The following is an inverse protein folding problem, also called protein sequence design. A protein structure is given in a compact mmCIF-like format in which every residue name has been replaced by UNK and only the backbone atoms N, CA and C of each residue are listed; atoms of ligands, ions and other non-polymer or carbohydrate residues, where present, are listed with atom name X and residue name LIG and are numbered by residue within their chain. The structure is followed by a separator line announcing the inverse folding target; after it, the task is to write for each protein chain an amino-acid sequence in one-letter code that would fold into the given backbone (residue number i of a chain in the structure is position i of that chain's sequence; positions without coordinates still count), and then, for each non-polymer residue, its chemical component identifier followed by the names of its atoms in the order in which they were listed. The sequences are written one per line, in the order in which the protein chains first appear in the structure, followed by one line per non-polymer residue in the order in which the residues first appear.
data_IF_424593197255
#
_entry.id   IF_424593197255
#
_cell.length_a   1.000
_cell.length_b   1.000
_cell.length_c   1.000
_cell.angle_alpha   90.00
_cell.angle_beta   90.00
_cell.angle_gamma   90.00
#
_symmetry.space_group_name_H-M   'P 1'
#
loop_
_entity.id
_entity.type
_entity.pdbx_description
1 polymer ?
#
# COMPACT_ATOMS: atom_id res chain seq x y z
N UNK A 1 -7.51 16.97 -17.62
CA UNK A 1 -7.26 17.70 -15.99
C UNK A 1 -7.12 16.60 -14.93
N UNK A 2 -5.64 16.66 -14.46
CA UNK A 2 -5.77 15.54 -13.50
C UNK A 2 -6.44 15.57 -12.57
N UNK A 3 -7.39 14.87 -11.87
CA UNK A 3 -8.58 15.02 -10.88
C UNK A 3 -7.89 15.81 -9.47
N UNK A 4 -8.66 16.80 -9.40
CA UNK A 4 -8.02 17.19 -7.77
C UNK A 4 -8.07 15.92 -6.65
N UNK A 5 -6.73 16.03 -6.71
CA UNK A 5 -6.31 14.46 -5.16
C UNK A 5 -6.79 15.20 -4.03
N UNK A 6 -8.08 14.39 -3.29
CA UNK A 6 -8.35 14.92 -2.19
C UNK A 6 -7.74 14.63 -0.96
N UNK A 7 -7.34 15.91 -0.16
CA UNK A 7 -6.24 16.48 1.01
C UNK A 7 -6.59 14.63 1.57
N UNK A 8 -5.66 14.43 2.24
CA UNK A 8 -5.46 13.02 2.80
C UNK A 8 -6.32 13.13 4.09
N UNK A 9 -6.88 12.43 4.82
CA UNK A 9 -7.89 12.90 5.91
C UNK A 9 -6.74 12.86 7.38
N UNK A 10 -7.00 14.17 8.29
CA UNK A 10 -5.98 14.65 9.47
C UNK A 10 -6.90 13.94 10.81
N UNK A 11 -7.74 13.44 10.51
CA UNK A 11 -8.67 12.90 11.91
C UNK A 11 -8.73 11.13 11.57
N UNK A 12 -8.48 10.73 12.64
CA UNK A 12 -8.54 9.42 12.91
C UNK A 12 -9.10 9.25 13.97
N UNK A 13 -10.07 8.12 14.47
CA UNK A 13 -10.32 7.80 15.55
C UNK A 13 -9.70 6.96 16.95
N UNK A 14 -8.40 5.94 15.91
CA UNK A 14 -7.74 5.08 16.68
C UNK A 14 -6.35 4.64 15.67
N UNK A 15 -5.16 4.14 16.10
CA UNK A 15 -4.33 3.84 15.23
C UNK A 15 -4.88 2.77 14.08
N UNK A 16 -5.62 2.17 14.91
CA UNK A 16 -6.58 0.81 13.72
C UNK A 16 -7.25 1.34 12.80
N UNK A 17 -7.65 2.29 12.85
CA UNK A 17 -9.00 3.18 11.92
C UNK A 17 -7.98 3.94 11.05
N UNK A 18 -6.65 4.35 11.09
CA UNK A 18 -5.15 4.91 10.13
C UNK A 18 -5.12 3.67 9.47
N UNK A 19 -4.41 2.40 10.00
CA UNK A 19 -4.07 1.11 9.17
C UNK A 19 -5.56 0.35 8.51
N UNK A 20 -6.63 1.35 8.58
CA UNK A 20 -7.73 0.07 8.05
C UNK A 20 -7.88 1.24 6.92
N UNK A 21 -8.12 2.60 7.00
CA UNK A 21 -8.14 3.29 5.80
C UNK A 21 -7.11 3.32 4.91
N UNK A 22 -5.83 2.74 5.06
CA UNK A 22 -4.88 2.99 4.88
C UNK A 22 -4.59 1.34 3.51
N UNK A 23 -5.15 0.43 4.55
CA UNK A 23 -4.98 -0.68 3.74
C UNK A 23 -6.31 -1.06 2.73
N UNK A 24 -7.84 0.10 3.09
CA UNK A 24 -8.32 -0.28 1.99
C UNK A 24 -8.01 0.50 0.58
N UNK A 25 -6.96 1.66 1.24
CA UNK A 25 -6.23 2.60 -0.06
C UNK A 25 -5.62 1.86 -0.95
N UNK A 26 -4.51 1.25 -0.15
CA UNK A 26 -3.75 0.15 -0.91
C UNK A 26 -4.83 -0.77 -1.75
N UNK A 27 -5.86 -1.30 -1.46
CA UNK A 27 -6.32 -1.93 -2.00
C UNK A 27 -7.08 -1.31 -3.35
N UNK A 28 -7.59 -0.43 -2.98
CA UNK A 28 -7.72 0.76 -4.18
C UNK A 28 -6.66 1.02 -5.08
N UNK A 29 -5.36 1.13 -4.72
CA UNK A 29 -4.55 1.21 -5.77
C UNK A 29 -4.09 -0.09 -6.65
N UNK A 30 -4.20 -1.37 -6.13
CA UNK A 30 -4.05 -2.56 -6.66
C UNK A 30 -4.50 -2.53 -7.55
N UNK A 31 -6.50 -2.56 -7.41
CA UNK A 31 -7.16 -2.47 -8.33
C UNK A 31 -6.87 -1.24 -9.35
N UNK A 32 -6.41 -0.44 -9.31
CA UNK A 32 -6.28 0.27 -10.59
C UNK A 32 -4.93 0.06 -11.52
N UNK A 33 -4.28 -0.47 -10.66
CA UNK A 33 -3.00 -0.85 -11.16
C UNK A 33 -3.46 -2.39 -12.65
N UNK A 34 -4.17 -3.02 -11.38
CA UNK A 34 -4.53 -4.23 -12.60
C UNK A 34 -5.58 -3.82 -13.51
N UNK A 35 -6.53 -2.90 -13.53
CA UNK A 35 -6.95 -2.51 -14.86
C UNK A 35 -6.03 -1.86 -15.55
N UNK A 36 -4.75 -1.23 -15.55
CA UNK A 36 -3.95 -0.36 -16.04
C UNK A 36 -2.96 -1.77 -17.33
N UNK A 37 -2.72 -2.97 -15.92
CA UNK A 37 -2.49 -3.82 -16.96
C UNK A 37 -3.08 -4.82 -17.80
N UNK A 38 -4.51 -4.80 -17.23
CA UNK A 38 -5.54 -5.27 -18.39
C UNK A 38 -5.66 -4.54 -19.17
N UNK A 39 -6.03 -3.14 -19.71
CA UNK A 39 -5.46 -2.36 -20.58
C UNK A 39 -4.53 -2.45 -21.58
N UNK A 40 -3.22 -2.32 -20.88
CA UNK A 40 -2.06 -2.46 -21.67
C UNK A 40 -1.95 -3.54 -22.40
N UNK A 41 -3.16 -5.23 -21.47
CA UNK A 41 -2.39 -6.58 -22.65
C UNK A 41 -3.49 -6.68 -23.33
N UNK A 42 -4.97 -5.87 -23.43
CA UNK A 42 -5.86 -5.97 -24.37
C UNK A 42 -5.35 -5.02 -25.50
N UNK A 43 -4.74 -3.69 -25.29
CA UNK A 43 -4.34 -3.09 -26.53
C UNK A 43 -2.81 -3.46 -27.19
N UNK A 44 -2.73 -4.50 -26.23
CA UNK A 44 -1.08 -5.42 -26.71
C UNK A 44 0.13 -4.23 -26.55
N UNK A 45 -0.30 -3.44 -25.68
CA UNK A 45 1.13 -2.53 -25.30
C UNK A 45 1.55 -3.55 -24.44
N UNK A 46 2.20 -3.96 -25.07
CA UNK A 46 3.50 -5.18 -24.30
C UNK A 46 4.36 -4.55 -23.13
N UNK A 47 5.51 -2.96 -23.87
CA UNK A 47 6.13 -2.59 -23.18
C UNK A 47 5.27 -1.95 -21.97
N UNK A 48 4.21 -1.23 -21.79
CA UNK A 48 3.57 -0.44 -20.89
C UNK A 48 3.07 -1.75 -19.71
N UNK A 49 2.85 -3.06 -20.60
CA UNK A 49 2.56 -4.04 -19.43
C UNK A 49 3.61 -4.68 -18.78
N UNK A 50 4.69 -4.57 -19.71
CA UNK A 50 6.02 -5.00 -19.06
C UNK A 50 6.32 -4.55 -17.38
N UNK A 51 6.03 -2.72 -18.05
CA UNK A 51 6.70 -1.74 -16.75
C UNK A 51 5.69 -1.88 -15.56
N UNK A 52 4.32 -2.11 -16.07
CA UNK A 52 3.43 -2.10 -14.71
C UNK A 52 3.38 -3.78 -13.74
N UNK A 53 4.53 -4.55 -14.19
CA UNK A 53 5.07 -6.10 -13.78
C UNK A 53 5.28 -5.27 -11.95
N UNK A 54 6.33 -4.29 -12.26
CA UNK A 54 6.91 -3.97 -11.12
C UNK A 54 5.54 -3.63 -10.34
N UNK A 55 5.34 -2.93 -9.83
CA UNK A 55 3.98 -2.06 -9.32
C UNK A 55 3.21 -3.16 -8.79
N UNK A 56 2.69 -3.86 -9.91
CA UNK A 56 1.83 -5.36 -9.50
C UNK A 56 2.30 -5.94 -8.50
N UNK A 57 3.67 -6.71 -8.45
CA UNK A 57 4.60 -6.79 -7.64
C UNK A 57 4.97 -5.91 -6.02
N UNK A 58 4.78 -4.55 -6.09
CA UNK A 58 5.20 -4.23 -5.36
C UNK A 58 3.32 -4.02 -4.66
N UNK A 59 2.64 -3.57 -5.10
CA UNK A 59 1.49 -3.59 -4.78
C UNK A 59 1.19 -5.20 -3.37
N UNK A 60 1.61 -6.28 -4.04
CA UNK A 60 1.48 -7.73 -3.32
C UNK A 60 2.11 -7.22 -2.20
N UNK A 61 3.07 -7.00 -1.89
CA UNK A 61 4.24 -7.12 -0.72
C UNK A 61 3.12 -5.94 0.53
N UNK A 62 2.93 -4.77 -0.34
CA UNK A 62 2.40 -3.46 0.74
C UNK A 62 1.11 -4.27 1.44
N UNK A 63 0.15 -4.65 0.33
CA UNK A 63 -1.20 -5.39 0.88
C UNK A 63 -0.60 -6.26 1.80
N UNK A 64 -0.03 -7.02 1.86
CA UNK A 64 0.32 -8.14 3.07
C UNK A 64 1.29 -7.77 4.20
N UNK A 65 1.93 -6.33 4.04
CA UNK A 65 2.44 -5.64 4.78
C UNK A 65 1.10 -5.16 5.52
N UNK A 66 0.32 -4.41 5.03
CA UNK A 66 -0.73 -3.71 5.94
C UNK A 66 -1.62 -4.73 6.16
N UNK A 67 -1.71 -6.09 5.75
CA UNK A 67 -2.98 -6.73 6.88
C UNK A 67 -2.17 -7.23 7.90
N UNK A 68 -0.67 -7.35 7.80
CA UNK A 68 -0.41 -8.47 8.45
C UNK A 68 0.04 -6.79 10.08
N UNK A 69 -0.48 -5.71 10.13
CA UNK A 69 -0.29 -5.26 10.86
C UNK A 69 -1.35 -4.92 11.37
N UNK A 70 -2.99 -4.93 10.58
CA UNK A 70 -4.20 -4.80 11.11
C UNK A 70 -4.23 -6.24 12.11
N UNK A 71 -3.72 -7.56 11.40
CA UNK A 71 -3.78 -8.49 12.30
C UNK A 71 -3.34 -8.69 13.51
N UNK A 72 -2.13 -7.82 13.57
CA UNK A 72 -1.64 -7.83 14.82
C UNK A 72 -2.05 -6.69 15.68
N UNK A 73 -2.77 -5.47 15.33
CA UNK A 73 -3.38 -4.97 15.65
C UNK A 73 -5.03 -5.48 16.82
N UNK A 74 -5.46 -6.09 15.98
CA UNK A 74 -6.54 -7.11 16.19
C UNK A 74 -6.25 -7.99 17.45
N UNK A 75 -5.03 -8.62 17.43
CA UNK A 75 -4.45 -9.85 18.08
C UNK A 75 -4.47 -8.94 19.61
N UNK A 76 -3.59 -8.25 19.80
CA UNK A 76 -2.93 -7.11 20.65
C UNK A 76 -3.91 -6.64 21.43
N UNK A 77 -4.98 -5.94 20.84
CA UNK A 77 -6.35 -4.88 21.35
C UNK A 77 -4.67 -3.67 21.71
N UNK A 78 -5.52 -2.75 23.40
CA UNK A 78 -4.65 -1.97 23.45
C UNK A 78 -3.87 -1.76 23.81
N UNK A 79 -2.72 -2.72 24.29
CA UNK A 79 -1.26 -3.48 24.92
C UNK A 79 -0.51 -2.88 24.40
N UNK A 80 0.50 -1.78 25.42
CA UNK A 80 1.67 -1.02 24.54
C UNK A 80 2.49 -1.66 24.10
N UNK A 81 2.48 -3.11 23.93
CA UNK A 81 3.81 -3.74 23.65
C UNK A 81 3.68 -4.04 22.01
N UNK A 82 2.02 -3.96 21.22
CA UNK A 82 1.71 -3.83 20.35
C UNK A 82 2.13 -2.55 19.41
N UNK A 83 2.38 -1.79 19.93
CA UNK A 83 2.65 -0.32 19.42
C UNK A 83 3.87 -0.37 18.84
N UNK A 84 4.58 -1.20 19.95
CA UNK A 84 6.61 -1.20 19.45
C UNK A 84 6.58 -2.47 18.79
N UNK A 85 5.99 -3.47 18.20
CA UNK A 85 6.06 -4.06 17.16
C UNK A 85 5.42 -3.28 15.99
N UNK A 86 4.69 -2.47 15.94
CA UNK A 86 4.21 -2.01 14.77
C UNK A 86 4.71 -0.88 14.44
N UNK A 87 5.72 0.09 15.71
CA UNK A 87 7.07 0.75 15.18
C UNK A 87 7.58 0.23 14.46
N UNK A 88 8.04 -0.62 14.41
CA UNK A 88 9.19 -1.81 14.10
C UNK A 88 8.79 -2.13 12.48
N UNK A 89 7.66 -2.12 12.51
CA UNK A 89 7.40 -2.89 10.75
C UNK A 89 7.37 -1.69 10.02
N UNK A 90 6.62 -0.43 10.74
CA UNK A 90 6.86 0.98 9.83
C UNK A 90 7.82 1.26 9.67
N UNK A 91 8.85 1.26 10.49
CA UNK A 91 10.01 1.72 9.97
C UNK A 91 10.80 0.94 8.75
N UNK A 92 10.25 -0.41 8.68
CA UNK A 92 10.48 -1.17 7.60
C UNK A 92 10.15 -0.26 5.59
N UNK A 93 8.34 0.12 6.59
CA UNK A 93 7.64 1.12 5.25
C UNK A 93 9.19 2.23 4.37
N UNK A 94 9.36 2.64 5.85
CA UNK A 94 9.85 4.13 5.32
C UNK A 94 11.73 4.24 4.85
N UNK A 95 11.92 2.57 5.10
CA UNK A 95 13.17 2.14 4.61
C UNK A 95 13.46 1.61 2.99
N UNK A 96 11.84 0.96 2.68
CA UNK A 96 11.38 1.14 1.30
C UNK A 96 11.36 1.92 0.06
N UNK A 97 10.86 3.08 1.02
CA UNK A 97 10.17 4.39 -0.11
C UNK A 97 11.60 4.88 -0.27
N UNK A 98 12.74 4.65 0.33
CA UNK A 98 14.53 5.53 0.62
C UNK A 98 14.67 4.89 -0.71
N UNK A 99 14.65 3.18 -0.65
CA UNK A 99 15.43 2.42 -1.76
C UNK A 99 15.09 2.12 -3.16
N UNK A 100 14.00 2.93 -3.67
CA UNK A 100 13.82 2.17 -4.66
C UNK A 100 13.43 3.40 -6.58
N UNK A 101 14.15 4.36 -6.16
CA UNK A 101 14.47 4.97 -6.80
C UNK A 101 15.17 5.02 -8.44
N UNK A 102 15.68 3.76 -8.31
CA UNK A 102 17.24 3.69 -8.91
C UNK A 102 17.08 1.86 -9.66
N UNK A 103 15.90 1.77 -10.56
CA UNK A 103 16.48 1.06 -11.86
C UNK A 103 15.45 1.63 -12.96
N UNK A 104 15.79 2.27 -13.72
CA UNK A 104 15.95 1.97 -15.36
C UNK A 104 14.10 1.57 -15.77
#
# INVERSE_FOLDING_TARGET
MLGTIAAPPIEFASLADVFQQTYEHEQLITRQINELAHVAMTTRDYSTFNFLQWYVAEQHEEEKLFKSVLDKLALVGNSGKALFFIDKDLKKMGAAAEGNHGQG
#
